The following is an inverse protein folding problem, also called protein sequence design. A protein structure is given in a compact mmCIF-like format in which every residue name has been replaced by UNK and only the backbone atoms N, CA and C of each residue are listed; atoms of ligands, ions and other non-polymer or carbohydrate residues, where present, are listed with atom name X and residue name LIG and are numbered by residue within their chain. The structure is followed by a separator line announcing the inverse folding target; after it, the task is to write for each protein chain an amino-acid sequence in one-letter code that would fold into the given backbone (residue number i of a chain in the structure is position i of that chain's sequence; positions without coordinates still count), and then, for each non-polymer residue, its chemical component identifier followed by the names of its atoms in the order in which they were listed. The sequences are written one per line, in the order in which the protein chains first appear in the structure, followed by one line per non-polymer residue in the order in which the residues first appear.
data_IF_154480082352
#
_entry.id   IF_154480082352
#
_cell.length_a   1.000
_cell.length_b   1.000
_cell.length_c   1.000
_cell.angle_alpha   90.00
_cell.angle_beta   90.00
_cell.angle_gamma   90.00
#
_symmetry.space_group_name_H-M   'P 1'
#
loop_
_entity.id
_entity.type
_entity.pdbx_description
1 polymer ?
#
# COMPACT_ATOMS: atom_id res chain seq x y z
N UNK A 1 -59.51 -8.67 23.39
CA UNK A 1 -60.71 -7.38 22.93
C UNK A 1 -59.96 -6.35 23.55
N UNK A 2 -60.24 -5.18 23.03
CA UNK A 2 -60.15 -3.78 23.26
C UNK A 2 -59.98 -3.52 24.06
N UNK A 3 -59.60 -3.13 25.20
CA UNK A 3 -58.62 -1.30 24.74
C UNK A 3 -57.31 -1.44 26.08
N UNK A 4 -56.61 -0.38 25.88
CA UNK A 4 -56.21 0.81 25.44
C UNK A 4 -54.89 1.47 25.96
N UNK A 5 -54.66 2.54 25.10
CA UNK A 5 -53.40 3.87 25.72
C UNK A 5 -54.37 5.04 26.21
N UNK A 6 -53.22 6.14 26.81
CA UNK A 6 -52.27 6.45 26.77
C UNK A 6 -52.01 7.27 28.60
N UNK A 7 -50.96 8.24 28.29
CA UNK A 7 -50.78 9.10 29.55
C UNK A 7 -49.46 8.94 30.18
N UNK A 8 -48.03 9.41 30.24
CA UNK A 8 -47.86 10.76 30.54
C UNK A 8 -47.18 11.60 29.89
N UNK A 9 -47.37 13.09 30.36
CA UNK A 9 -46.30 13.97 30.21
C UNK A 9 -44.45 13.89 30.13
N UNK A 10 -43.74 14.84 29.81
CA UNK A 10 -43.68 16.01 28.59
C UNK A 10 -43.27 17.40 29.65
N UNK A 11 -42.38 17.51 28.89
CA UNK A 11 -41.44 18.80 29.25
C UNK A 11 -41.10 19.78 27.98
N UNK A 12 -40.94 20.74 27.89
CA UNK A 12 -40.55 21.68 27.04
C UNK A 12 -39.72 22.96 27.16
N UNK A 13 -39.19 23.52 26.45
CA UNK A 13 -38.33 24.66 26.55
C UNK A 13 -37.51 25.05 25.37
N UNK A 14 -37.71 25.67 24.25
CA UNK A 14 -37.62 27.20 24.16
C UNK A 14 -36.54 27.84 24.62
N UNK A 15 -35.44 27.67 23.28
CA UNK A 15 -35.14 28.67 22.65
C UNK A 15 -35.14 30.39 22.37
N UNK A 16 -34.06 30.74 22.04
CA UNK A 16 -33.75 31.84 21.61
C UNK A 16 -31.80 32.01 20.84
N UNK A 17 -32.15 32.04 19.22
CA UNK A 17 -32.25 33.33 18.49
C UNK A 17 -31.12 34.14 18.74
N UNK A 18 -30.57 35.05 17.44
CA UNK A 18 -29.90 35.95 17.58
C UNK A 18 -27.83 36.10 17.06
N UNK A 19 -27.29 36.29 16.52
CA UNK A 19 -27.79 36.61 15.35
C UNK A 19 -26.23 37.84 15.04
N UNK A 20 -25.90 38.11 14.02
CA UNK A 20 -24.42 39.34 12.89
C UNK A 20 -23.68 39.77 13.43
N UNK A 21 -22.84 40.20 13.39
CA UNK A 21 -22.19 40.89 12.07
C UNK A 21 -20.97 41.01 11.41
N UNK A 22 -20.87 41.04 10.59
CA UNK A 22 -19.68 41.30 9.54
C UNK A 22 -18.74 42.58 10.19
N UNK A 23 -17.47 42.62 10.08
CA UNK A 23 -16.27 43.39 10.39
C UNK A 23 -15.35 43.97 9.54
N UNK A 24 -15.41 44.81 8.16
CA UNK A 24 -14.77 45.22 7.43
C UNK A 24 -13.62 46.30 8.02
N UNK A 25 -12.48 46.38 8.69
CA UNK A 25 -11.81 47.79 8.81
C UNK A 25 -10.44 47.40 7.54
N UNK A 26 -10.04 48.23 6.84
CA UNK A 26 -8.82 48.56 6.23
C UNK A 26 -8.02 50.12 5.99
N UNK A 27 -7.15 50.32 5.27
CA UNK A 27 -6.46 51.01 4.83
C UNK A 27 -5.84 52.06 6.15
N UNK A 28 -4.60 52.49 5.59
CA UNK A 28 -3.69 53.43 6.83
C UNK A 28 -2.45 53.55 7.20
N UNK A 29 -1.02 53.21 6.05
CA UNK A 29 -0.24 53.16 6.54
C UNK A 29 0.75 54.80 7.15
N UNK A 30 1.37 55.07 8.50
CA UNK A 30 1.86 55.93 8.63
C UNK A 30 3.26 55.50 9.47
N UNK A 31 4.24 55.84 8.88
CA UNK A 31 5.94 55.79 9.42
C UNK A 31 5.87 56.85 10.30
N UNK A 32 6.52 55.91 11.69
CA UNK A 32 6.72 57.10 12.87
C UNK A 32 7.99 56.17 13.63
N UNK A 33 9.08 57.03 13.30
CA UNK A 33 10.12 56.23 13.87
C UNK A 33 10.49 56.46 15.26
N UNK A 34 10.69 55.66 16.17
CA UNK A 34 11.34 56.04 17.44
C UNK A 34 12.14 54.64 17.93
N UNK A 35 13.22 54.91 18.20
CA UNK A 35 14.04 54.82 18.87
C UNK A 35 13.88 53.55 19.86
N UNK A 36 14.59 52.51 20.01
CA UNK A 36 15.75 51.15 21.30
C UNK A 36 14.15 51.15 21.92
N UNK A 37 14.36 49.70 22.60
CA UNK A 37 14.12 48.81 23.96
C UNK A 37 14.72 47.43 23.68
N UNK A 38 15.65 47.15 24.11
CA UNK A 38 15.97 45.87 24.43
C UNK A 38 15.27 44.94 24.89
N UNK A 39 14.91 44.38 24.17
CA UNK A 39 13.10 43.19 24.76
C UNK A 39 13.98 41.88 24.29
N UNK A 40 14.47 40.96 25.25
CA UNK A 40 14.30 39.53 25.06
C UNK A 40 13.37 38.62 24.09
N UNK A 41 13.83 38.03 23.22
CA UNK A 41 12.90 36.94 22.84
C UNK A 41 11.89 36.35 23.39
N UNK A 42 11.05 36.68 21.98
CA UNK A 42 9.72 35.67 22.08
C UNK A 42 10.06 34.91 20.72
N UNK A 43 11.16 33.95 20.44
CA UNK A 43 10.51 33.37 19.79
C UNK A 43 8.98 33.09 19.42
N UNK A 44 8.62 32.84 17.83
CA UNK A 44 7.73 32.47 17.60
C UNK A 44 7.15 31.07 17.34
N UNK A 45 6.79 30.93 18.42
CA UNK A 45 6.34 29.38 18.97
C UNK A 45 5.18 29.47 17.88
N UNK A 46 4.94 29.54 16.73
CA UNK A 46 3.98 28.72 16.12
C UNK A 46 3.93 27.66 16.38
N UNK A 47 2.59 26.97 16.49
CA UNK A 47 2.10 25.82 17.65
C UNK A 47 2.77 24.53 16.53
N UNK A 48 4.14 24.37 16.39
CA UNK A 48 4.28 22.91 15.40
C UNK A 48 3.54 21.50 15.79
N UNK A 49 1.71 21.79 15.03
CA UNK A 49 1.23 20.70 15.40
C UNK A 49 1.83 19.06 15.24
N UNK A 50 2.18 18.86 16.09
CA UNK A 50 3.12 17.24 16.22
C UNK A 50 3.36 16.59 15.29
N UNK A 51 4.77 16.87 14.62
CA UNK A 51 4.51 16.66 13.12
C UNK A 51 5.11 14.87 13.49
N UNK A 52 4.28 14.03 13.06
CA UNK A 52 4.23 12.48 12.99
C UNK A 52 6.05 11.96 12.75
N UNK A 53 6.43 11.28 13.91
CA UNK A 53 7.67 10.58 13.23
C UNK A 53 7.68 9.98 11.81
N UNK A 54 8.94 9.81 11.21
CA UNK A 54 9.17 9.51 9.60
C UNK A 54 8.61 8.22 9.45
N UNK A 55 8.80 7.23 10.62
CA UNK A 55 8.49 5.82 10.87
C UNK A 55 6.74 5.98 10.91
N UNK A 56 5.98 6.58 11.85
CA UNK A 56 4.50 7.03 11.76
C UNK A 56 4.21 7.53 10.27
N UNK A 57 4.48 8.63 9.81
CA UNK A 57 4.03 9.07 8.62
C UNK A 57 4.03 8.48 7.70
N UNK A 58 5.56 7.58 7.18
CA UNK A 58 5.09 6.65 6.52
C UNK A 58 4.60 5.40 6.60
N UNK A 59 4.17 4.57 7.58
CA UNK A 59 3.33 3.79 7.83
C UNK A 59 1.68 4.70 7.67
N UNK A 60 1.85 5.62 8.07
CA UNK A 60 -0.06 6.52 7.74
C UNK A 60 0.17 6.55 6.26
N UNK A 61 1.01 6.89 5.46
CA UNK A 61 0.82 6.80 4.03
C UNK A 61 0.70 5.75 3.25
N UNK A 62 1.63 4.60 3.93
CA UNK A 62 1.00 3.54 3.40
C UNK A 62 -0.20 2.95 3.65
N UNK A 63 -0.85 2.74 4.75
CA UNK A 63 -2.13 2.75 5.14
C UNK A 63 -3.32 3.56 4.35
N UNK A 64 -3.14 4.64 3.79
CA UNK A 64 -3.87 5.19 2.86
C UNK A 64 -4.25 4.21 1.85
N UNK A 65 -3.08 3.34 0.87
CA UNK A 65 -3.42 2.41 0.43
C UNK A 65 -4.73 1.47 0.46
N UNK A 66 -5.59 1.40 1.59
CA UNK A 66 -6.79 0.92 1.98
C UNK A 66 -7.75 1.42 1.61
N UNK A 67 -7.84 2.78 1.32
CA UNK A 67 -8.72 3.48 1.56
C UNK A 67 -9.31 3.94 0.20
N UNK A 68 -8.62 3.34 -0.76
CA UNK A 68 -9.23 3.90 -2.47
C UNK A 68 -9.00 2.61 -3.46
N UNK A 69 -9.08 3.00 -4.86
CA UNK A 69 -8.76 1.98 -6.21
C UNK A 69 -7.43 2.68 -6.84
N UNK A 70 -6.92 2.21 -6.78
CA UNK A 70 -5.29 2.39 -7.43
C UNK A 70 -5.09 1.55 -8.96
N UNK A 71 -4.02 2.78 -9.42
CA UNK A 71 -2.76 1.39 -10.37
C UNK A 71 -1.61 1.09 -9.43
N UNK A 72 -1.36 0.10 -9.90
CA UNK A 72 0.26 -0.47 -9.09
C UNK A 72 1.30 -1.14 -10.61
N UNK A 73 2.25 0.18 -10.83
CA UNK A 73 3.49 -0.62 -11.60
C UNK A 73 4.77 -1.10 -10.93
N UNK A 74 5.33 -1.69 -11.32
CA UNK A 74 6.76 -2.35 -10.08
C UNK A 74 7.59 -2.51 -11.45
N UNK A 75 8.82 -2.19 -11.54
CA UNK A 75 10.19 -2.16 -12.18
C UNK A 75 10.81 -2.83 -10.91
N UNK A 76 12.14 -4.22 -11.67
CA UNK A 76 13.09 -4.52 -10.90
C UNK A 76 14.21 -4.88 -12.11
N UNK A 77 14.90 -3.42 -12.55
CA UNK A 77 15.54 -3.30 -13.23
C UNK A 77 15.47 -3.56 -14.56
N UNK A 78 14.37 -3.86 -15.19
CA UNK A 78 14.40 -4.49 -16.39
C UNK A 78 13.99 -6.38 -16.28
N UNK A 79 14.33 -7.29 -14.80
CA UNK A 79 14.67 -8.58 -14.49
C UNK A 79 13.18 -8.93 -14.66
N UNK A 80 12.30 -7.95 -14.31
CA UNK A 80 10.87 -7.97 -13.83
C UNK A 80 10.12 -7.07 -13.98
N UNK A 81 8.80 -7.23 -14.58
CA UNK A 81 8.01 -5.95 -14.40
C UNK A 81 6.68 -6.10 -13.96
N UNK A 82 5.89 -5.55 -13.30
CA UNK A 82 4.85 -6.07 -13.34
C UNK A 82 3.65 -4.90 -13.09
N UNK A 83 2.64 -4.94 -13.47
CA UNK A 83 1.45 -3.73 -13.82
C UNK A 83 -0.20 -4.24 -13.43
N UNK A 84 -1.00 -3.86 -12.99
CA UNK A 84 -2.10 -3.67 -12.58
C UNK A 84 -2.87 -2.85 -11.60
N UNK A 85 -4.14 -3.82 -11.36
CA UNK A 85 -5.27 -2.86 -10.39
C UNK A 85 -5.34 -3.23 -9.16
N UNK A 86 -6.02 -2.72 -8.06
CA UNK A 86 -5.95 -3.26 -6.95
C UNK A 86 -7.59 -1.74 -6.75
N UNK A 87 -8.39 -2.46 -5.99
CA UNK A 87 -9.44 -1.65 -5.13
C UNK A 87 -8.53 -2.12 -2.99
N UNK A 88 -7.70 -1.64 -2.68
CA UNK A 88 -7.70 -1.79 -1.34
C UNK A 88 -8.54 -1.33 0.00
N UNK A 89 -10.02 -1.67 -0.30
CA UNK A 89 -11.14 -1.38 0.45
C UNK A 89 -11.63 -3.19 0.50
N UNK A 90 -11.33 -3.68 -0.58
CA UNK A 90 -12.05 -5.00 -0.68
C UNK A 90 -10.68 -6.08 -0.82
N UNK A 91 -10.06 -5.63 -1.08
CA UNK A 91 -8.79 -6.28 -1.31
C UNK A 91 -8.68 -7.25 -2.94
N UNK A 92 -9.07 -6.74 -3.72
CA UNK A 92 -9.67 -7.22 -4.63
C UNK A 92 -8.78 -6.60 -5.74
N UNK A 93 -7.41 -7.64 -7.12
CA UNK A 93 -6.84 -6.95 -7.79
C UNK A 93 -6.67 -8.05 -9.12
N UNK A 94 -5.98 -7.27 -9.80
CA UNK A 94 -5.81 -7.46 -11.01
C UNK A 94 -3.93 -7.25 -11.77
N UNK A 95 -3.06 -8.17 -11.57
CA UNK A 95 -1.61 -7.61 -11.79
C UNK A 95 -1.12 -8.91 -13.02
N UNK A 96 -0.66 -8.19 -13.45
CA UNK A 96 0.06 -8.86 -14.75
C UNK A 96 1.79 -8.85 -14.69
N UNK A 97 2.02 -9.43 -14.61
CA UNK A 97 4.07 -9.90 -14.25
C UNK A 97 4.49 -10.27 -15.82
N UNK A 98 5.40 -9.70 -16.12
CA UNK A 98 6.31 -9.83 -17.18
C UNK A 98 7.73 -10.30 -16.67
N UNK A 99 8.01 -11.86 -16.32
CA UNK A 99 9.15 -12.60 -15.96
C UNK A 99 10.37 -12.32 -17.57
N UNK A 100 10.42 -11.18 -17.61
CA UNK A 100 11.84 -11.31 -18.92
C UNK A 100 13.32 -12.10 -18.54
N UNK A 101 13.61 -11.94 -16.93
CA UNK A 101 14.55 -12.80 -16.95
C UNK A 101 14.36 -14.26 -17.30
N UNK A 102 13.58 -14.65 -17.54
CA UNK A 102 12.99 -16.41 -17.95
C UNK A 102 12.90 -16.64 -19.17
N UNK A 103 12.09 -15.50 -19.63
CA UNK A 103 11.90 -15.63 -21.54
C UNK A 103 11.22 -14.34 -22.13
N UNK A 104 11.32 -13.76 -22.95
CA UNK A 104 10.66 -12.84 -23.57
C UNK A 104 9.19 -12.20 -23.25
N UNK A 105 8.83 -13.91 -23.56
CA UNK A 105 7.03 -14.16 -23.60
C UNK A 105 6.42 -14.84 -21.82
N UNK A 106 7.17 -14.68 -20.96
CA UNK A 106 6.98 -15.74 -19.66
C UNK A 106 6.18 -13.99 -19.23
N UNK A 107 4.85 -14.38 -19.41
CA UNK A 107 3.52 -13.51 -18.84
C UNK A 107 2.99 -14.64 -17.95
N UNK A 108 2.59 -13.92 -16.64
CA UNK A 108 1.82 -14.94 -15.40
C UNK A 108 1.17 -13.47 -15.40
N UNK A 109 -0.56 -13.99 -15.42
CA UNK A 109 -1.43 -12.73 -14.71
C UNK A 109 -2.16 -13.14 -13.49
N UNK A 110 -2.53 -12.65 -12.56
CA UNK A 110 -3.03 -13.08 -11.13
C UNK A 110 -3.96 -12.23 -11.33
N UNK A 111 -5.41 -12.43 -10.63
CA UNK A 111 -6.55 -11.96 -10.03
C UNK A 111 -6.93 -12.66 -8.46
N UNK A 112 -7.21 -11.23 -7.79
CA UNK A 112 -7.17 -12.07 -6.68
C UNK A 112 -8.82 -11.35 -5.90
N UNK A 113 -9.61 -12.09 -5.63
CA UNK A 113 -11.13 -12.00 -5.14
C UNK A 113 -11.63 -12.25 -4.23
N UNK A 114 -11.60 -11.40 -3.01
CA UNK A 114 -11.81 -11.43 -1.59
C UNK A 114 -10.85 -12.88 -1.69
N UNK A 115 -11.31 -14.05 -1.25
CA UNK A 115 -9.92 -15.27 -0.95
C UNK A 115 -9.84 -16.01 -1.80
N UNK A 116 -10.51 -15.83 -3.18
CA UNK A 116 -10.33 -16.73 -4.48
C UNK A 116 -9.32 -15.95 -5.28
N UNK A 117 -7.54 -16.59 -5.48
CA UNK A 117 -6.86 -16.21 -6.29
C UNK A 117 -6.72 -17.35 -7.81
N UNK A 118 -7.07 -16.33 -9.02
CA UNK A 118 -6.43 -17.34 -10.18
C UNK A 118 -5.15 -16.70 -10.96
N UNK A 119 -4.50 -17.98 -11.22
CA UNK A 119 -3.33 -17.17 -12.02
C UNK A 119 -3.16 -18.30 -12.99
N UNK A 120 -2.43 -17.28 -14.43
CA UNK A 120 -2.60 -17.88 -15.53
C UNK A 120 -1.07 -17.41 -15.92
N UNK A 121 -0.39 -18.72 -16.13
CA UNK A 121 0.80 -18.61 -16.68
C UNK A 121 0.90 -18.96 -18.35
N UNK A 122 1.28 -18.86 -18.90
CA UNK A 122 1.68 -18.09 -20.35
C UNK A 122 3.24 -19.22 -20.45
N UNK A 123 2.97 -19.98 -21.59
CA UNK A 123 4.09 -20.46 -22.19
C UNK A 123 4.62 -21.94 -21.85
N UNK A 124 6.07 -22.29 -21.74
CA UNK A 124 6.15 -23.18 -21.36
C UNK A 124 5.94 -23.65 -19.56
N UNK A 125 6.10 -23.03 -18.90
CA UNK A 125 5.96 -22.32 -17.54
C UNK A 125 5.05 -23.06 -17.46
N UNK A 126 3.81 -22.64 -17.80
CA UNK A 126 2.29 -23.09 -17.59
C UNK A 126 2.39 -24.43 -17.37
N UNK A 127 2.46 -24.64 -18.53
CA UNK A 127 2.39 -26.39 -18.99
C UNK A 127 3.26 -27.37 -18.18
N UNK A 128 4.73 -26.45 -17.67
CA UNK A 128 5.34 -27.60 -16.31
C UNK A 128 4.88 -27.79 -14.79
N UNK A 129 4.10 -26.10 -14.85
CA UNK A 129 3.67 -26.17 -13.74
C UNK A 129 1.71 -26.84 -13.68
N UNK A 130 1.37 -27.39 -14.63
CA UNK A 130 0.46 -28.10 -14.92
C UNK A 130 -0.90 -27.61 -15.57
N UNK A 131 -0.75 -26.37 -15.59
CA UNK A 131 -2.03 -25.79 -16.39
C UNK A 131 -2.30 -26.38 -17.59
N UNK A 132 -3.58 -27.12 -17.96
CA UNK A 132 -4.28 -27.41 -18.68
C UNK A 132 -4.63 -26.35 -20.31
N UNK A 133 -4.44 -26.83 -21.22
CA UNK A 133 -4.45 -25.71 -22.30
C UNK A 133 -5.87 -25.41 -22.71
N UNK A 134 -6.83 -26.11 -21.82
CA UNK A 134 -8.27 -25.94 -21.85
C UNK A 134 -8.60 -24.75 -20.32
N UNK A 135 -7.73 -25.52 -19.67
CA UNK A 135 -7.96 -25.16 -17.95
C UNK A 135 -6.54 -23.63 -17.76
N UNK A 136 -6.41 -22.45 -18.46
CA UNK A 136 -5.48 -22.01 -18.20
C UNK A 136 -5.43 -21.32 -17.12
N UNK A 137 -6.22 -21.05 -16.11
CA UNK A 137 -6.02 -20.53 -15.10
C UNK A 137 -6.48 -21.07 -13.68
N UNK A 138 -5.34 -21.73 -13.24
CA UNK A 138 -5.43 -22.06 -11.70
C UNK A 138 -5.73 -21.39 -10.87
N UNK A 139 -6.70 -21.89 -9.90
CA UNK A 139 -7.21 -21.63 -8.46
C UNK A 139 -6.65 -21.90 -7.72
N UNK A 140 -6.62 -20.75 -6.29
CA UNK A 140 -6.04 -21.21 -5.10
C UNK A 140 -6.18 -20.31 -4.58
N UNK A 141 -6.90 -21.20 -3.10
CA UNK A 141 -7.61 -20.56 -2.02
C UNK A 141 -7.05 -19.74 -1.06
N UNK A 142 -6.89 -18.43 -1.05
CA UNK A 142 -5.97 -17.48 0.20
C UNK A 142 -5.91 -18.13 1.68
N UNK A 143 -6.93 -18.69 1.82
CA UNK A 143 -7.23 -19.36 3.25
C UNK A 143 -5.99 -20.25 4.04
N UNK A 144 -5.46 -21.02 2.41
CA UNK A 144 -4.55 -22.43 2.52
C UNK A 144 -3.34 -21.79 2.30
N UNK A 145 -3.14 -20.01 2.03
CA UNK A 145 -1.37 -20.31 2.36
C UNK A 145 -1.31 -19.70 3.48
N UNK A 146 0.03 -20.13 3.97
CA UNK A 146 1.01 -19.40 5.31
C UNK A 146 1.00 -17.77 5.39
N UNK A 147 1.07 -17.79 6.51
CA UNK A 147 1.58 -16.01 6.77
C UNK A 147 2.27 -15.57 5.85
N UNK A 148 3.02 -14.85 5.56
CA UNK A 148 4.12 -13.81 5.15
C UNK A 148 3.82 -14.59 3.43
N UNK A 149 2.71 -15.29 2.79
CA UNK A 149 3.05 -16.02 1.76
C UNK A 149 3.00 -15.16 0.64
N UNK A 150 3.51 -15.20 -0.21
CA UNK A 150 3.86 -13.83 -1.57
C UNK A 150 2.49 -13.73 -2.58
N UNK A 151 1.86 -15.02 -2.75
CA UNK A 151 0.72 -14.83 -3.28
C UNK A 151 -0.43 -14.58 -2.82
N UNK A 152 -0.34 -14.00 -1.17
CA UNK A 152 -1.29 -13.75 -0.80
C UNK A 152 -0.85 -11.69 -0.68
N UNK A 153 -1.20 -11.29 -2.12
CA UNK A 153 -0.80 -10.20 -2.39
C UNK A 153 -2.25 -9.37 -2.14
N UNK A 154 -2.52 -8.19 -1.93
CA UNK A 154 -3.27 -7.35 -1.65
C UNK A 154 -4.53 -7.73 -0.56
N UNK A 155 -3.84 -8.31 0.75
CA UNK A 155 -4.75 -8.81 1.52
C UNK A 155 -5.44 -7.90 1.89
N UNK A 156 -6.57 -7.62 2.95
CA UNK A 156 -7.42 -7.00 3.70
C UNK A 156 -6.29 -6.14 4.90
N UNK A 157 -5.73 -6.40 5.19
CA UNK A 157 -4.53 -6.50 6.29
C UNK A 157 -3.41 -5.36 5.70
N UNK A 158 -3.17 -5.60 4.36
CA UNK A 158 -2.03 -5.55 3.55
C UNK A 158 -2.24 -5.39 2.32
N UNK A 159 -3.34 -4.27 1.41
CA UNK A 159 -3.76 -3.84 0.17
C UNK A 159 -2.59 -3.57 -0.83
N UNK A 160 -1.16 -3.71 -0.41
CA UNK A 160 0.17 -3.51 -1.09
C UNK A 160 1.14 -4.11 -1.05
N UNK A 161 1.39 -4.92 0.07
CA UNK A 161 2.33 -5.40 0.56
C UNK A 161 3.45 -4.72 1.14
N UNK A 162 2.48 -3.33 1.36
CA UNK A 162 3.62 -2.03 2.50
C UNK A 162 4.15 -2.40 3.93
N UNK A 163 2.32 -3.07 4.46
CA UNK A 163 2.83 -3.81 6.21
C UNK A 163 3.72 -4.75 5.97
N UNK A 164 3.81 -5.84 4.63
CA UNK A 164 5.10 -6.36 4.69
C UNK A 164 6.56 -5.90 4.84
N UNK A 165 6.76 -4.71 4.23
CA UNK A 165 8.07 -4.06 4.33
C UNK A 165 7.81 -2.59 5.44
N UNK A 166 7.30 -2.62 5.84
CA UNK A 166 6.69 -1.72 7.27
C UNK A 166 7.43 -2.68 8.50
N UNK A 167 7.10 -4.06 8.71
CA UNK A 167 7.25 -5.00 9.18
C UNK A 167 9.28 -5.23 8.95
N UNK A 168 9.71 -5.24 8.02
CA UNK A 168 11.04 -4.55 7.66
C UNK A 168 12.18 -3.91 7.88
N UNK A 169 11.38 -2.28 8.08
CA UNK A 169 11.82 -0.73 8.21
C UNK A 169 12.63 -1.04 10.01
N UNK A 170 13.76 -0.78 9.53
CA UNK A 170 14.40 -0.62 10.98
C UNK A 170 15.24 0.78 10.74
N UNK A 171 14.84 1.63 10.02
CA UNK A 171 15.09 3.30 10.08
C UNK A 171 14.49 4.09 9.21
N UNK A 172 13.81 5.19 9.57
CA UNK A 172 13.30 5.62 8.61
C UNK A 172 13.60 7.24 8.97
N UNK A 173 14.55 7.82 7.83
CA UNK A 173 14.31 9.71 7.98
C UNK A 173 13.63 10.38 6.95
N UNK A 174 13.11 11.36 7.00
CA UNK A 174 11.97 12.26 6.59
C UNK A 174 13.79 13.12 5.66
N UNK A 175 12.99 13.18 4.38
CA UNK A 175 13.24 14.04 2.96
C UNK A 175 12.70 14.91 2.39
N UNK A 176 12.35 15.85 3.01
CA UNK A 176 11.75 17.20 2.53
C UNK A 176 9.98 16.92 3.30
N UNK A 177 9.27 17.61 2.31
CA UNK A 177 7.91 17.10 3.45
C UNK A 177 7.24 15.52 2.83
N UNK A 178 7.87 15.37 1.38
CA UNK A 178 7.33 14.16 1.20
C UNK A 178 7.70 13.34 0.91
N UNK A 179 8.81 13.05 1.32
CA UNK A 179 10.18 12.11 0.75
C UNK A 179 10.54 11.37 2.13
N UNK A 180 10.61 10.08 2.05
CA UNK A 180 11.52 9.62 3.27
C UNK A 180 12.87 8.53 2.52
N UNK A 181 13.56 8.13 3.38
CA UNK A 181 14.77 7.23 3.03
C UNK A 181 15.12 6.24 4.27
N UNK A 182 15.53 4.95 3.81
CA UNK A 182 15.92 4.73 5.35
C UNK A 182 16.20 2.99 4.68
N UNK A 183 16.38 2.51 5.65
CA UNK A 183 16.59 0.36 5.97
C UNK A 183 16.19 -0.30 6.27
N UNK A 184 15.78 -1.22 5.46
CA UNK A 184 15.02 -2.62 5.42
C UNK A 184 15.84 -3.69 5.83
N UNK A 185 15.44 -4.17 6.60
CA UNK A 185 15.99 -5.65 7.08
C UNK A 185 14.73 -6.99 7.18
N UNK A 186 14.87 -7.67 5.79
CA UNK A 186 14.14 -8.41 5.17
C UNK A 186 13.96 -9.94 6.06
N UNK A 187 14.91 -10.09 6.70
CA UNK A 187 14.71 -11.19 8.06
C UNK A 187 13.75 -11.06 9.06
N UNK A 188 13.17 -9.79 9.20
CA UNK A 188 12.27 -9.16 10.05
C UNK A 188 10.95 -9.31 9.32
N UNK A 189 10.58 -9.33 7.82
CA UNK A 189 9.58 -9.22 7.61
C UNK A 189 8.90 -11.13 7.12
N UNK A 190 7.97 -11.72 7.64
CA UNK A 190 7.58 -13.47 7.30
C UNK A 190 6.95 -13.09 5.91
N UNK A 191 6.79 -12.13 5.04
CA UNK A 191 6.71 -12.22 3.44
C UNK A 191 8.59 -12.67 3.32
N UNK A 192 9.62 -11.99 3.55
CA UNK A 192 10.77 -11.63 3.26
C UNK A 192 12.34 -12.19 3.48
N UNK A 193 11.70 -12.86 4.86
CA UNK A 193 12.34 -13.81 5.44
C UNK A 193 12.82 -14.98 5.18
N UNK A 194 12.23 -15.73 4.34
CA UNK A 194 12.38 -17.02 4.08
C UNK A 194 13.56 -16.65 2.73
N UNK A 195 14.59 -18.10 3.58
CA UNK A 195 16.05 -18.00 2.28
C UNK A 195 16.80 -16.46 2.39
N UNK A 196 16.34 -15.87 3.26
CA UNK A 196 17.27 -14.43 3.37
C UNK A 196 18.68 -15.17 4.31
N UNK A 197 18.78 -15.95 5.13
CA UNK A 197 19.39 -16.41 5.54
C UNK A 197 21.31 -16.64 5.37
N UNK A 198 21.13 -17.33 3.79
CA UNK A 198 21.97 -17.36 3.23
C UNK A 198 22.77 -16.00 2.80
N UNK A 199 22.10 -15.11 3.22
CA UNK A 199 22.65 -13.32 2.23
C UNK A 199 22.96 -12.69 4.11
N UNK A 200 22.64 -13.37 4.82
CA UNK A 200 23.20 -12.54 6.17
C UNK A 200 22.88 -10.94 6.15
N UNK A 201 23.89 -10.14 6.70
CA UNK A 201 23.90 -9.23 6.75
C UNK A 201 23.86 -8.29 5.71
N UNK A 202 24.16 -8.65 4.31
CA UNK A 202 23.53 -8.15 3.26
C UNK A 202 21.70 -7.84 3.30
N UNK A 203 21.00 -8.89 3.62
CA UNK A 203 19.18 -8.68 4.14
C UNK A 203 18.70 -7.91 5.05
N UNK A 204 19.97 -7.73 5.73
CA UNK A 204 19.63 -6.78 6.83
C UNK A 204 19.55 -4.96 7.13
N UNK A 205 20.29 -4.74 5.78
CA UNK A 205 20.92 -3.48 5.43
C UNK A 205 20.46 -3.04 3.94
N UNK A 206 19.65 -3.14 3.58
CA UNK A 206 19.00 -2.66 2.43
C UNK A 206 18.36 -1.45 2.56
N UNK A 207 19.11 0.05 1.56
CA UNK A 207 18.53 1.37 1.31
C UNK A 207 16.86 1.21 0.67
N UNK A 208 16.31 1.98 1.15
CA UNK A 208 15.09 2.02 0.32
C UNK A 208 14.85 3.44 0.30
N UNK A 209 13.87 4.08 -0.52
CA UNK A 209 13.33 5.68 -0.50
C UNK A 209 11.81 5.43 -0.47
N UNK A 210 11.20 6.47 -0.70
CA UNK A 210 9.76 6.40 -0.55
C UNK A 210 9.34 7.74 -0.79
N UNK A 211 7.92 8.03 -1.35
CA UNK A 211 7.21 9.53 -1.57
C UNK A 211 5.94 9.42 -0.95
N UNK A 212 5.49 10.25 -0.62
CA UNK A 212 3.86 10.69 -0.80
C UNK A 212 3.39 11.67 -0.86
N UNK A 213 2.20 11.58 -1.73
CA UNK A 213 1.47 13.12 -2.13
C UNK A 213 0.91 14.07 -1.56
N UNK A 214 0.56 15.17 -1.90
CA UNK A 214 -0.44 16.39 -0.79
C UNK A 214 -1.42 14.86 0.20
N UNK A 215 -1.95 14.62 -0.76
CA UNK A 215 -3.17 13.74 0.15
C UNK A 215 -2.69 13.12 1.15
N UNK A 216 -1.47 13.01 0.93
CA UNK A 216 -0.46 12.09 2.40
C UNK A 216 -0.53 10.19 2.01
N UNK A 217 -1.05 9.93 0.40
CA UNK A 217 -0.99 9.03 0.38
C UNK A 217 0.93 8.03 -0.92
N UNK A 218 0.95 7.23 0.27
CA UNK A 218 2.24 6.81 -0.79
C UNK A 218 2.06 6.62 -2.51
N UNK A 219 2.92 6.89 -2.92
CA UNK A 219 3.08 7.21 -4.35
C UNK A 219 4.29 6.75 -5.40
N UNK A 220 5.17 6.27 -4.22
CA UNK A 220 6.45 5.54 -4.89
C UNK A 220 7.32 4.77 -3.37
N UNK A 221 8.14 3.67 -3.57
CA UNK A 221 8.74 3.17 -2.98
C UNK A 221 10.01 2.30 -3.46
N UNK A 222 10.92 2.51 -3.60
CA UNK A 222 11.72 2.03 -3.93
C UNK A 222 13.14 1.56 -3.17
N UNK A 223 13.26 0.10 -3.35
CA UNK A 223 14.26 -0.70 -2.61
C UNK A 223 15.58 -1.52 -3.47
N UNK A 224 16.63 -0.72 -2.40
CA UNK A 224 17.77 -1.16 -3.39
C UNK A 224 18.54 -2.83 -2.86
N UNK A 225 18.41 -3.73 -4.17
CA UNK A 225 18.43 -4.67 -3.50
C UNK A 225 20.23 -5.21 -4.38
N UNK A 226 20.42 -4.07 -4.82
CA UNK A 226 21.91 -4.73 -5.90
C UNK A 226 22.83 -5.30 -4.84
N UNK A 227 22.86 -5.34 -3.47
CA UNK A 227 23.88 -5.66 -2.49
C UNK A 227 23.62 -7.33 -2.56
N UNK A 228 22.57 -8.18 -2.74
CA UNK A 228 21.83 -9.00 -2.80
C UNK A 228 22.60 -9.88 -3.91
N UNK A 229 22.62 -9.41 -5.00
CA UNK A 229 23.63 -10.25 -5.85
C UNK A 229 23.56 -9.24 -7.66
N UNK A 230 24.31 -9.72 -8.07
CA UNK A 230 24.10 -9.52 -9.43
C UNK A 230 23.09 -10.00 -10.02
N UNK A 231 22.70 -8.14 -10.69
CA UNK A 231 20.87 -8.83 -11.22
C UNK A 231 19.42 -8.16 -10.43
N UNK A 232 19.90 -8.05 -9.04
CA UNK A 232 19.19 -7.63 -8.36
C UNK A 232 18.30 -6.63 -8.61
N UNK A 233 19.72 -5.66 -9.22
CA UNK A 233 19.03 -4.08 -8.87
C UNK A 233 18.23 -3.36 -7.63
N UNK A 234 17.41 -2.45 -8.32
CA UNK A 234 16.54 -1.64 -7.86
C UNK A 234 15.16 -2.06 -7.80
N UNK A 235 14.11 -2.58 -7.13
CA UNK A 235 12.32 -2.88 -7.22
C UNK A 235 11.42 -1.50 -6.71
N UNK A 236 11.51 -0.79 -7.78
CA UNK A 236 10.75 0.82 -7.45
C UNK A 236 9.01 0.12 -7.73
N UNK A 237 7.93 0.35 -7.14
CA UNK A 237 6.69 0.26 -7.02
C UNK A 237 6.27 1.45 -6.70
N UNK A 238 5.29 2.13 -8.20
CA UNK A 238 4.46 3.25 -8.10
C UNK A 238 2.90 2.88 -8.11
N UNK A 239 2.32 3.90 -6.65
CA UNK A 239 0.96 3.62 -6.50
C UNK A 239 0.30 5.23 -7.25
N UNK A 240 -0.99 4.62 -8.20
CA UNK A 240 -0.93 6.40 -8.95
C UNK A 240 -2.74 6.20 -9.62
N UNK A 241 -3.13 7.18 -10.12
CA UNK A 241 -4.34 7.32 -10.48
C UNK A 241 -5.78 6.78 -9.58
N UNK A 242 -5.59 7.33 -8.32
CA UNK A 242 -5.76 6.90 -7.10
C UNK A 242 -7.91 7.66 -7.17
N UNK A 243 -8.61 6.62 -6.61
CA UNK A 243 -9.51 6.25 -6.95
C UNK A 243 -10.64 5.97 -8.62
N UNK A 244 -9.78 6.21 -9.42
CA UNK A 244 -10.56 5.32 -10.71
C UNK A 244 -10.94 3.67 -10.60
N UNK A 245 -12.38 4.05 -10.71
CA UNK A 245 -13.08 2.56 -11.12
C UNK A 245 -12.25 1.64 -11.40
N UNK A 246 -12.13 0.25 -10.33
CA UNK A 246 -11.29 -0.98 -11.08
C UNK A 246 -12.08 -1.67 -11.05
N UNK A 247 -12.42 -2.74 -11.94
CA UNK A 247 -13.13 -3.84 -11.92
C UNK A 247 -12.18 -5.56 -12.00
N UNK A 248 -12.45 -6.06 -11.16
CA UNK A 248 -11.39 -7.48 -11.35
C UNK A 248 -12.79 -8.66 -11.01
N UNK A 249 -12.42 -9.55 -12.34
CA UNK A 249 -13.64 -10.49 -12.78
C UNK A 249 -13.12 -11.47 -12.53
N UNK A 250 -13.64 -13.02 -11.59
CA UNK A 250 -13.37 -13.96 -11.81
C UNK A 250 -13.15 -14.29 -13.21
N UNK A 251 -12.68 -15.79 -13.74
CA UNK A 251 -11.94 -16.03 -14.90
C UNK A 251 -13.75 -16.94 -15.23
N UNK A 252 -13.82 -17.35 -16.22
CA UNK A 252 -14.97 -18.16 -16.36
C UNK A 252 -14.74 -19.52 -15.78
N UNK A 253 -15.66 -20.38 -15.27
CA UNK A 253 -15.63 -21.71 -14.62
C UNK A 253 -14.93 -22.84 -15.79
N UNK A 254 -15.32 -22.93 -16.76
CA UNK A 254 -14.96 -23.58 -17.60
C UNK A 254 -13.26 -23.43 -18.20
N UNK A 255 -12.67 -22.33 -17.80
CA UNK A 255 -11.54 -21.93 -18.13
C UNK A 255 -10.68 -22.27 -16.74
N UNK A 256 -11.26 -22.47 -15.56
CA UNK A 256 -10.18 -22.96 -13.98
C UNK A 256 -10.15 -24.23 -13.94
N UNK A 257 -9.33 -24.17 -13.47
CA UNK A 257 -8.47 -25.64 -13.05
C UNK A 257 -8.39 -25.14 -11.18
N UNK A 258 -8.45 -26.10 -10.05
CA UNK A 258 -7.74 -25.84 -8.95
C UNK A 258 -6.46 -26.26 -9.59
N UNK A 259 -5.41 -25.47 -8.53
CA UNK A 259 -3.95 -25.64 -9.04
C UNK A 259 -3.85 -27.19 -8.22
N UNK A 260 -2.62 -28.36 -9.13
CA UNK A 260 -2.48 -28.98 -8.55
C UNK A 260 -1.49 -29.39 -6.92
N UNK A 261 -1.73 -30.42 -6.47
CA UNK A 261 -1.61 -30.38 -5.17
C UNK A 261 0.32 -30.38 -4.97
N UNK A 262 0.70 -30.77 -5.94
CA UNK A 262 2.31 -31.16 -6.26
C UNK A 262 2.88 -30.05 -6.37
N UNK A 263 2.04 -28.71 -6.41
CA UNK A 263 2.61 -27.66 -6.02
C UNK A 263 2.48 -26.79 -4.89
N UNK A 264 2.04 -27.77 -3.77
CA UNK A 264 1.38 -27.06 -2.64
C UNK A 264 2.82 -26.68 -1.81
N UNK A 265 3.83 -27.53 -1.86
CA UNK A 265 5.10 -27.72 -1.49
C UNK A 265 5.56 -25.86 -1.94
N UNK A 266 5.60 -25.51 -3.17
CA UNK A 266 6.28 -24.24 -3.18
C UNK A 266 5.09 -23.04 -2.95
N UNK A 267 4.07 -23.59 -3.03
CA UNK A 267 3.38 -22.54 -2.51
C UNK A 267 3.77 -22.08 -0.62
N UNK A 268 3.79 -23.18 -0.18
CA UNK A 268 4.26 -22.80 1.26
C UNK A 268 5.57 -23.01 1.74
N UNK A 269 6.46 -23.17 1.07
CA UNK A 269 7.76 -22.60 0.76
C UNK A 269 8.37 -21.28 1.49
#
# INVERSE_FOLDING_TARGET
MRNRRPVIAGLALVAALGTASLGLAGCGPESATSTGSTGTSVTGKEAAAEQLTPELDLAAAAKKLSTDTMKIDMDMSGAMSMTGVADGRTGDAETTINMGALSSDSKMVMRKIGNDIYMKIDGNLGKTLGADSSKPWMHIDATKLGEGNSFNFNSKEDPAGTKALLDAVTQVERVGDTGFKGTLDLTKSPRYSKGMEALGDKATKLPFTATKDSEGRLTELTGDMSSLGSGAGKMTTKYHDFGTKVSVEAPSAAQVQEMPSSLSGILNA
#
